data_IF_133157213570
#
_entry.id   IF_133157213570
#
_cell.length_a   1.000
_cell.length_b   1.000
_cell.length_c   1.000
_cell.angle_alpha   90.00
_cell.angle_beta   90.00
_cell.angle_gamma   90.00
#
_symmetry.space_group_name_H-M   'P 1'
#
loop_
_entity.id
_entity.type
_entity.pdbx_description
1 polymer ?
#
# COMPACT_ATOMS: atom_id res chain seq x y z
N UNK A 1 -18.68 64.56 7.01
CA UNK A 1 -18.54 63.38 7.41
C UNK A 1 -17.79 61.98 6.60
N UNK A 2 -16.66 61.58 6.63
CA UNK A 2 -15.56 61.25 5.95
C UNK A 2 -15.77 59.47 6.59
N UNK A 3 -15.95 58.75 5.75
CA UNK A 3 -15.92 57.56 6.06
C UNK A 3 -14.62 56.70 5.95
N UNK A 4 -14.68 56.19 7.67
CA UNK A 4 -13.46 55.64 7.87
C UNK A 4 -12.64 54.84 7.38
N UNK A 5 -11.67 54.36 6.47
CA UNK A 5 -11.35 53.36 5.92
C UNK A 5 -10.91 52.27 6.72
N UNK A 6 -11.10 51.30 7.14
CA UNK A 6 -10.65 50.34 8.02
C UNK A 6 -9.40 50.03 7.56
N UNK A 7 -8.25 49.44 8.28
CA UNK A 7 -7.10 49.03 7.78
C UNK A 7 -6.79 47.93 6.88
N UNK A 8 -6.19 48.20 5.76
CA UNK A 8 -5.86 46.78 5.06
C UNK A 8 -5.35 45.78 5.44
N UNK A 9 -4.73 45.79 6.51
CA UNK A 9 -4.06 44.71 7.46
C UNK A 9 -4.92 43.94 8.22
N UNK A 10 -6.47 44.54 8.49
CA UNK A 10 -7.28 43.40 9.20
C UNK A 10 -7.58 42.55 7.98
N UNK A 11 -7.71 42.53 6.64
CA UNK A 11 -8.50 41.77 5.82
C UNK A 11 -6.98 40.83 5.25
N UNK A 12 -6.01 41.19 5.00
CA UNK A 12 -5.36 40.18 4.80
C UNK A 12 -4.86 39.12 6.15
N UNK A 13 -5.08 39.54 6.98
CA UNK A 13 -5.20 38.41 8.22
C UNK A 13 -6.50 37.43 8.91
N UNK A 14 -7.73 38.02 8.38
CA UNK A 14 -9.01 37.25 8.09
C UNK A 14 -8.41 36.29 6.43
N UNK A 15 -8.37 37.03 5.43
CA UNK A 15 -8.09 35.84 4.25
C UNK A 15 -6.89 34.90 4.45
N UNK A 16 -5.85 35.15 5.33
CA UNK A 16 -5.20 34.28 5.63
C UNK A 16 -5.06 33.43 6.81
N UNK A 17 -6.43 33.49 7.85
CA UNK A 17 -6.84 32.62 8.73
C UNK A 17 -7.93 31.51 7.66
N UNK A 18 -8.73 31.98 6.63
CA UNK A 18 -9.41 31.41 6.23
C UNK A 18 -9.11 30.38 5.15
N UNK A 19 -7.64 30.68 4.76
CA UNK A 19 -7.04 29.85 3.68
C UNK A 19 -6.19 28.97 4.53
N UNK A 20 -6.25 28.77 5.79
CA UNK A 20 -5.58 28.09 6.79
C UNK A 20 -6.30 26.81 7.23
N UNK A 21 -7.68 27.46 7.25
CA UNK A 21 -8.81 26.76 7.88
C UNK A 21 -8.94 25.23 6.61
N UNK A 22 -8.74 25.54 5.25
CA UNK A 22 -9.32 25.06 3.83
C UNK A 22 -8.21 23.88 3.73
N UNK A 23 -7.13 23.46 4.38
CA UNK A 23 -5.85 22.89 4.25
C UNK A 23 -6.02 21.87 6.15
N UNK A 24 -7.44 21.99 6.15
CA UNK A 24 -7.04 20.35 6.88
C UNK A 24 -7.61 19.36 5.98
N UNK A 25 -6.50 18.37 5.63
CA UNK A 25 -5.79 17.31 5.24
C UNK A 25 -6.85 16.71 6.30
N UNK A 26 -8.12 16.14 5.26
CA UNK A 26 -8.92 14.66 5.91
C UNK A 26 -7.87 13.48 6.32
N UNK A 27 -7.04 13.54 7.81
CA UNK A 27 -6.29 12.39 7.53
C UNK A 27 -7.53 11.22 7.71
N UNK A 28 -7.28 10.74 6.60
CA UNK A 28 -8.37 9.48 6.03
C UNK A 28 -7.36 8.36 6.55
N UNK A 29 -8.13 7.69 7.70
CA UNK A 29 -7.25 6.77 9.15
C UNK A 29 -7.31 5.76 7.18
N UNK A 30 -5.36 5.24 8.13
CA UNK A 30 -4.57 4.11 7.18
C UNK A 30 -4.32 3.13 7.67
N UNK A 31 -4.54 1.95 7.12
CA UNK A 31 -4.07 0.84 7.67
C UNK A 31 -3.35 -0.28 6.80
N UNK A 32 -2.26 -0.48 7.43
CA UNK A 32 -1.20 -0.54 6.49
C UNK A 32 -0.58 -2.27 6.94
N UNK A 33 -0.03 -3.04 6.23
CA UNK A 33 0.83 -4.71 6.35
C UNK A 33 1.41 -4.28 5.57
N UNK A 34 3.08 -4.50 5.77
CA UNK A 34 4.00 -5.10 5.00
C UNK A 34 5.13 -6.17 5.67
N UNK A 35 4.98 -7.19 4.25
CA UNK A 35 5.82 -8.42 4.31
C UNK A 35 7.15 -8.05 3.63
N UNK A 36 8.32 -8.24 4.17
CA UNK A 36 9.61 -8.01 3.64
C UNK A 36 10.23 -9.34 3.52
N UNK A 37 10.82 -9.70 2.70
CA UNK A 37 11.79 -11.00 2.35
C UNK A 37 10.54 -11.70 2.00
N UNK A 38 10.02 -12.02 1.05
CA UNK A 38 9.10 -12.70 0.55
C UNK A 38 9.39 -13.63 -0.64
N UNK A 39 9.63 -14.77 -0.74
CA UNK A 39 10.82 -15.68 -1.50
C UNK A 39 9.76 -15.90 -2.70
N UNK A 40 9.33 -14.68 -3.29
CA UNK A 40 8.75 -14.43 -5.12
C UNK A 40 9.53 -13.21 -5.47
N UNK A 41 9.56 -13.30 -7.09
CA UNK A 41 10.03 -12.25 -7.65
C UNK A 41 8.37 -10.94 -7.38
N UNK A 42 8.98 -9.96 -7.40
CA UNK A 42 8.04 -9.02 -7.46
C UNK A 42 6.91 -8.77 -8.87
N UNK A 43 7.74 -9.36 -9.92
CA UNK A 43 7.04 -9.17 -11.20
C UNK A 43 5.73 -10.26 -10.93
N UNK A 44 6.11 -11.48 -10.20
CA UNK A 44 5.08 -12.31 -10.17
C UNK A 44 3.82 -12.19 -8.72
N UNK A 45 4.40 -11.75 -7.96
CA UNK A 45 3.43 -11.20 -6.75
C UNK A 45 2.80 -9.74 -7.79
N UNK A 46 3.17 -8.65 -8.51
CA UNK A 46 2.10 -7.46 -8.96
C UNK A 46 0.70 -8.67 -10.20
N UNK A 47 1.09 -9.29 -10.81
CA UNK A 47 0.16 -9.94 -11.32
C UNK A 47 -1.12 -10.05 -10.47
N UNK A 48 -0.87 -10.56 -9.25
CA UNK A 48 -2.02 -10.70 -8.55
C UNK A 48 -1.94 -9.60 -7.77
N UNK A 49 -1.28 -8.81 -7.42
CA UNK A 49 -2.12 -6.87 -6.54
C UNK A 49 -2.58 -6.56 -7.75
N UNK A 50 -2.49 -6.32 -8.99
CA UNK A 50 -3.06 -5.92 -9.71
C UNK A 50 -4.76 -5.84 -9.98
N UNK A 51 -4.73 -7.21 -9.47
CA UNK A 51 -5.95 -7.96 -9.42
C UNK A 51 -7.13 -6.85 -8.01
N UNK A 52 -6.51 -7.17 -7.58
CA UNK A 52 -7.14 -6.81 -6.09
C UNK A 52 -7.39 -5.08 -5.52
N UNK A 53 -6.60 -4.38 -6.57
CA UNK A 53 -5.98 -3.00 -6.56
C UNK A 53 -7.69 -2.22 -6.73
N UNK A 54 -8.05 -1.27 -5.66
CA UNK A 54 -8.96 -0.55 -5.62
C UNK A 54 -10.89 -1.64 -5.76
N UNK A 55 -10.37 -2.37 -5.30
CA UNK A 55 -11.42 -3.24 -4.71
C UNK A 55 -11.97 -3.48 -3.42
N UNK A 56 -13.27 -3.68 -2.58
CA UNK A 56 -13.66 -4.01 -1.46
C UNK A 56 -12.75 -5.06 -1.02
N UNK A 57 -12.41 -4.99 0.58
CA UNK A 57 -11.53 -6.45 0.93
C UNK A 57 -12.43 -7.66 0.61
N UNK A 58 -13.23 -7.74 1.09
CA UNK A 58 -13.93 -9.01 0.86
C UNK A 58 -14.33 -9.60 -0.52
N UNK A 59 -14.20 -8.63 -1.29
CA UNK A 59 -13.78 -8.90 -3.25
C UNK A 59 -12.70 -9.23 -3.21
N UNK A 60 -11.22 -8.51 -2.69
CA UNK A 60 -9.94 -8.47 -2.96
C UNK A 60 -9.28 -10.02 -2.54
N UNK A 61 -10.18 -10.81 -1.30
CA UNK A 61 -9.93 -11.69 -0.82
C UNK A 61 -10.43 -13.27 -0.86
N UNK A 62 -11.80 -12.83 -1.75
CA UNK A 62 -12.31 -13.83 -3.09
C UNK A 62 -11.91 -13.98 -3.69
N UNK A 63 -11.06 -12.96 -4.33
CA UNK A 63 -10.21 -13.02 -5.71
C UNK A 63 -8.86 -13.70 -5.28
N UNK A 64 -8.12 -13.42 -4.05
CA UNK A 64 -6.89 -13.76 -4.11
C UNK A 64 -6.83 -15.59 -4.29
N UNK A 65 -8.08 -15.86 -3.15
CA UNK A 65 -8.41 -17.34 -2.92
C UNK A 65 -8.59 -18.01 -3.70
N UNK A 66 -9.18 -17.68 -5.04
CA UNK A 66 -9.75 -18.44 -5.77
C UNK A 66 -8.54 -18.06 -7.27
N UNK A 67 -7.25 -17.65 -6.84
CA UNK A 67 -6.25 -17.45 -7.78
C UNK A 67 -5.30 -18.29 -7.33
N UNK A 68 -4.90 -19.29 -8.50
CA UNK A 68 -3.80 -20.52 -8.44
C UNK A 68 -2.61 -20.07 -8.76
N UNK A 69 -1.70 -19.06 -8.02
CA UNK A 69 -0.66 -18.66 -7.72
C UNK A 69 0.03 -19.03 -6.78
N UNK A 70 1.37 -19.10 -6.89
CA UNK A 70 2.24 -19.27 -5.20
C UNK A 70 2.32 -17.97 -4.64
N UNK A 71 1.94 -16.95 -5.35
CA UNK A 71 1.89 -15.55 -4.31
C UNK A 71 0.62 -15.12 -3.81
N UNK A 72 -0.34 -15.84 -3.96
CA UNK A 72 -1.90 -15.59 -3.45
C UNK A 72 -1.72 -15.65 -1.62
N UNK A 73 -1.25 -17.44 -1.21
CA UNK A 73 -1.28 -17.61 -0.16
C UNK A 73 -0.69 -16.26 0.34
N UNK A 74 0.40 -15.81 -0.02
CA UNK A 74 1.11 -14.72 0.66
C UNK A 74 0.34 -13.83 0.80
N UNK A 75 -0.08 -13.44 -0.20
CA UNK A 75 -1.37 -12.13 0.22
C UNK A 75 -2.55 -12.36 0.60
N UNK A 76 -2.84 -12.97 0.85
CA UNK A 76 -4.10 -13.40 1.45
C UNK A 76 -3.83 -13.32 2.87
N UNK A 77 -2.49 -13.81 3.57
CA UNK A 77 -2.21 -13.63 4.90
C UNK A 77 -1.76 -12.56 4.86
N UNK A 78 -1.27 -11.44 4.30
CA UNK A 78 -0.87 -10.12 4.58
C UNK A 78 -2.19 -9.44 4.45
N UNK A 79 -3.12 -9.82 3.38
CA UNK A 79 -4.42 -8.77 3.63
C UNK A 79 -4.89 -9.24 4.78
N UNK A 80 -5.35 -10.26 5.18
CA UNK A 80 -5.41 -10.96 6.69
C UNK A 80 -5.27 -9.67 7.84
N UNK A 81 -3.86 -9.71 7.46
CA UNK A 81 -3.23 -9.18 8.79
C UNK A 81 -3.45 -7.28 8.81
N UNK A 82 -3.60 -6.70 7.49
CA UNK A 82 -4.03 -5.41 7.01
C UNK A 82 -5.23 -5.56 7.73
N UNK A 83 -6.47 -6.27 7.61
CA UNK A 83 -7.56 -6.20 8.01
C UNK A 83 -7.62 -6.24 9.71
N UNK A 84 -6.78 -7.12 10.18
CA UNK A 84 -7.00 -7.07 11.70
C UNK A 84 -6.15 -5.52 12.52
N UNK A 85 -5.29 -5.39 11.21
CA UNK A 85 -4.77 -3.56 11.52
C UNK A 85 -5.81 -2.66 11.49
N UNK A 86 -6.65 -2.40 10.59
CA UNK A 86 -7.76 -2.07 10.55
C UNK A 86 -8.52 -1.74 11.73
N UNK A 87 -9.12 -3.18 12.02
CA UNK A 87 -10.14 -3.11 12.69
C UNK A 87 -9.83 -3.00 14.36
N UNK A 88 -8.57 -3.42 14.70
CA UNK A 88 -8.36 -3.48 16.56
C UNK A 88 -7.44 -1.92 16.12
N UNK A 89 -6.66 -1.51 15.57
CA UNK A 89 -5.65 -0.50 15.67
C UNK A 89 -6.07 0.95 15.23
N UNK A 90 -7.27 0.86 13.97
CA UNK A 90 -7.58 2.26 13.78
C UNK A 90 -9.40 1.95 14.19
N UNK A 91 -10.27 1.03 14.24
CA UNK A 91 -11.21 1.05 14.64
C UNK A 91 -12.41 1.04 13.64
N UNK A 92 -11.84 0.98 12.36
CA UNK A 92 -12.43 1.25 10.95
C UNK A 92 -13.46 -0.15 10.69
N UNK A 93 -14.66 0.03 10.46
CA UNK A 93 -15.89 -0.80 10.15
C UNK A 93 -15.11 -1.87 9.01
N UNK A 94 -15.09 -3.16 9.21
CA UNK A 94 -14.76 -3.81 7.73
C UNK A 94 -15.69 -3.87 6.04
N UNK A 95 -16.72 -3.32 6.75
CA UNK A 95 -18.28 -3.20 5.63
C UNK A 95 -17.40 -2.21 4.73
N UNK A 96 -16.91 -0.83 5.09
CA UNK A 96 -16.09 0.14 4.70
C UNK A 96 -14.65 0.02 3.67
N UNK A 97 -14.32 -0.92 4.22
CA UNK A 97 -12.75 -1.38 4.09
C UNK A 97 -12.25 -1.49 2.60
N UNK A 98 -11.69 -0.44 1.62
CA UNK A 98 -10.81 -0.86 0.52
C UNK A 98 -9.48 -0.65 0.26
N UNK A 99 -8.97 -1.79 -0.83
CA UNK A 99 -7.51 -1.67 -1.28
C UNK A 99 -7.46 -0.59 -1.64
N UNK A 100 -6.66 0.49 -1.33
CA UNK A 100 -6.33 1.94 -1.34
C UNK A 100 -5.16 1.45 -2.44
N UNK A 101 -3.74 1.06 -1.87
CA UNK A 101 -2.77 1.07 -2.49
C UNK A 101 -2.06 -0.25 -2.24
N UNK A 102 -1.56 -0.97 -3.48
CA UNK A 102 -0.83 -2.13 -3.01
C UNK A 102 0.55 -2.07 -4.09
N UNK A 103 1.28 -2.34 -3.40
CA UNK A 103 2.63 -2.58 -3.92
C UNK A 103 3.66 -3.61 -3.49
N UNK A 104 4.64 -3.84 -4.69
CA UNK A 104 5.87 -5.05 -4.64
C UNK A 104 6.94 -4.50 -5.02
N UNK A 105 7.66 -4.61 -4.01
CA UNK A 105 9.22 -3.51 -4.41
C UNK A 105 10.18 -5.63 -4.55
N UNK A 106 11.04 -4.77 -5.23
CA UNK A 106 12.35 -5.53 -5.10
C UNK A 106 13.12 -6.05 -4.07
N UNK A 107 12.94 -7.03 -3.55
CA UNK A 107 14.37 -7.29 -2.23
C UNK A 107 15.67 -7.73 -2.68
N UNK A 108 16.40 -7.83 -1.72
CA UNK A 108 17.87 -8.42 -1.99
C UNK A 108 17.82 -9.87 -2.50
N UNK A 109 18.27 -10.08 -3.74
CA UNK A 109 18.95 -11.07 -4.80
C UNK A 109 19.42 -12.10 -3.94
N UNK A 110 19.31 -13.14 -3.58
CA UNK A 110 20.29 -14.34 -3.60
C UNK A 110 20.83 -14.91 -4.69
N UNK A 111 22.02 -15.24 -4.50
CA UNK A 111 23.19 -15.13 -5.92
C UNK A 111 23.19 -17.01 -5.77
N UNK A 112 22.74 -17.71 -6.75
CA UNK A 112 23.47 -19.02 -6.62
C UNK A 112 24.35 -19.56 -7.75
N UNK A 113 24.66 -20.82 -7.92
CA UNK A 113 25.87 -20.85 -9.33
C UNK A 113 25.15 -22.27 -9.21
N UNK A 114 24.73 -22.99 -10.42
CA UNK A 114 24.75 -23.82 -11.34
C UNK A 114 25.73 -24.56 -11.75
N UNK A 115 26.44 -25.56 -11.62
CA UNK A 115 27.44 -26.20 -12.22
C UNK A 115 27.00 -26.42 -13.92
N UNK A 116 27.63 -26.12 -15.11
CA UNK A 116 27.16 -26.74 -16.15
C UNK A 116 28.56 -27.08 -17.25
N UNK A 117 27.70 -27.83 -18.60
CA UNK A 117 28.73 -28.25 -19.00
C UNK A 117 30.61 -27.65 -19.76
N UNK A 118 31.24 -28.43 -19.63
CA UNK A 118 32.52 -27.78 -19.80
C UNK A 118 33.07 -26.80 -18.85
N UNK A 119 33.01 -27.05 -17.61
CA UNK A 119 33.49 -26.61 -16.11
C UNK A 119 32.85 -25.12 -16.31
N UNK A 120 32.07 -24.57 -16.61
CA UNK A 120 31.34 -23.48 -16.70
C UNK A 120 30.34 -23.29 -15.30
N UNK A 121 30.48 -22.11 -14.75
CA UNK A 121 29.49 -21.84 -13.62
C UNK A 121 27.65 -20.83 -14.50
N UNK A 122 26.85 -21.35 -13.62
CA UNK A 122 25.33 -20.34 -14.66
C UNK A 122 25.05 -19.90 -13.22
N UNK A 123 24.79 -18.50 -13.47
CA UNK A 123 24.61 -17.86 -12.50
C UNK A 123 22.72 -18.09 -12.40
N UNK A 124 22.82 -18.34 -10.94
CA UNK A 124 21.06 -18.25 -10.81
C UNK A 124 20.78 -17.57 -9.50
N UNK A 125 19.61 -16.23 -9.93
CA UNK A 125 18.83 -15.43 -9.31
C UNK A 125 17.64 -15.45 -8.77
N UNK A 126 18.04 -15.82 -7.01
CA UNK A 126 16.74 -16.47 -6.29
C UNK A 126 16.63 -14.70 -5.85
N UNK A 127 15.14 -14.17 -6.39
CA UNK A 127 14.63 -13.07 -6.31
C UNK A 127 14.17 -13.15 -5.40
N UNK A 128 14.13 -11.70 -4.28
CA UNK A 128 12.94 -11.48 -2.79
C UNK A 128 12.14 -10.12 -3.58
N UNK A 129 10.53 -10.29 -2.68
CA UNK A 129 10.09 -9.33 -3.08
C UNK A 129 9.66 -8.46 -1.63
N UNK A 130 9.58 -7.34 -1.22
CA UNK A 130 8.70 -6.37 0.02
C UNK A 130 7.56 -6.18 0.06
N UNK A 131 5.96 -6.45 0.00
CA UNK A 131 4.90 -6.43 -0.47
C UNK A 131 3.99 -5.60 0.63
N UNK A 132 3.59 -4.64 0.04
CA UNK A 132 2.64 -3.47 1.08
C UNK A 132 1.35 -3.21 0.90
N UNK A 133 0.37 -3.59 1.64
CA UNK A 133 -0.87 -3.33 1.49
C UNK A 133 -1.76 -2.16 2.41
N UNK A 134 -2.07 -0.96 1.54
CA UNK A 134 -2.77 0.03 2.62
C UNK A 134 -4.10 -0.37 2.16
N UNK A 135 -4.81 0.03 3.01
CA UNK A 135 -6.44 0.09 3.65
C UNK A 135 -6.93 0.97 3.91
N UNK A 136 -8.19 1.87 3.62
CA UNK A 136 -8.62 2.46 3.89
C UNK A 136 -10.08 2.38 4.06
#
# INVERSE_FOLDING_TARGET
MCPRQEPEQDRVKEENNVEKQEVQEVIVPEASATLKYARISARKVKIVIDLIRGKSVDEALAIVKFTPKAASEIIEKLLKSAIANAENNHNMAHEKLYVAEVYANQGPTLKRIRPAAKGSAVRIRKRTSHITIVLR
#
